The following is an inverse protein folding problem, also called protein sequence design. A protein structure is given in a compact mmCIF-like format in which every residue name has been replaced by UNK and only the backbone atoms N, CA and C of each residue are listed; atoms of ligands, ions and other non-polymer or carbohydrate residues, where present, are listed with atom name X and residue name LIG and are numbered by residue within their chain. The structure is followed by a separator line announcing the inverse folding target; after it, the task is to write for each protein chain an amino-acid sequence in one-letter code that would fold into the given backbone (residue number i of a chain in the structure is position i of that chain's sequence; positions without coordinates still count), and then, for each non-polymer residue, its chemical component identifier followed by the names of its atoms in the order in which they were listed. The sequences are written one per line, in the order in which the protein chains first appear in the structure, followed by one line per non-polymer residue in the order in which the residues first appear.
data_IF_200383303656
#
_entry.id   IF_200383303656
#
_cell.length_a   1.000
_cell.length_b   1.000
_cell.length_c   1.000
_cell.angle_alpha   90.00
_cell.angle_beta   90.00
_cell.angle_gamma   90.00
#
_symmetry.space_group_name_H-M   'P 1'
#
loop_
_entity.id
_entity.type
_entity.pdbx_description
1 polymer ?
#
# COMPACT_ATOMS: atom_id res chain seq x y z
N UNK A 1 -12.48 7.75 -50.28
CA UNK A 1 -11.88 8.37 -49.67
C UNK A 1 -11.11 7.13 -48.95
N UNK A 2 -10.44 7.47 -48.43
CA UNK A 2 -9.72 6.78 -47.66
C UNK A 2 -9.81 7.05 -46.17
N UNK A 3 -10.45 6.40 -45.36
CA UNK A 3 -10.66 6.15 -44.04
C UNK A 3 -9.61 6.02 -43.35
N UNK A 4 -8.74 6.85 -42.95
CA UNK A 4 -7.15 6.84 -42.39
C UNK A 4 -7.51 5.75 -40.65
N UNK A 5 -7.60 4.84 -40.39
CA UNK A 5 -7.54 4.18 -39.48
C UNK A 5 -6.57 4.16 -38.29
N UNK A 6 -5.71 5.32 -37.87
CA UNK A 6 -4.86 5.38 -37.09
C UNK A 6 -4.98 4.05 -35.74
N UNK A 7 -4.89 2.87 -35.92
CA UNK A 7 -4.68 1.88 -34.66
C UNK A 7 -2.66 2.27 -34.43
N UNK A 8 -2.59 3.09 -33.89
CA UNK A 8 -1.38 3.25 -33.13
C UNK A 8 -1.70 2.09 -31.78
N UNK A 9 -0.34 1.02 -32.31
CA UNK A 9 -0.37 0.05 -31.43
C UNK A 9 -0.07 0.64 -29.80
N UNK A 10 -0.96 0.79 -28.78
CA UNK A 10 -0.41 0.81 -27.79
C UNK A 10 0.70 -0.24 -27.20
N UNK A 11 1.54 0.47 -27.62
CA UNK A 11 2.77 -0.71 -27.06
C UNK A 11 3.10 -1.09 -25.40
N UNK A 12 2.35 -1.80 -24.81
CA UNK A 12 2.65 -2.65 -23.62
C UNK A 12 3.76 -2.44 -22.75
N UNK A 13 4.85 -2.08 -23.44
CA UNK A 13 6.33 -2.25 -22.47
C UNK A 13 6.43 -0.99 -21.58
N UNK A 14 5.32 -0.33 -20.79
CA UNK A 14 5.43 0.68 -20.28
C UNK A 14 6.47 -0.14 -18.98
N UNK A 15 6.65 -1.04 -18.45
CA UNK A 15 7.79 -1.06 -17.51
C UNK A 15 8.60 -2.58 -18.02
N UNK A 16 10.00 -1.74 -18.71
CA UNK A 16 10.59 -2.50 -18.64
C UNK A 16 11.25 -2.04 -17.17
N UNK A 17 11.37 -3.12 -16.23
CA UNK A 17 12.06 -2.77 -14.97
C UNK A 17 13.10 -1.97 -15.19
N UNK A 18 13.88 -1.28 -14.46
CA UNK A 18 15.30 -1.24 -14.31
C UNK A 18 15.93 -2.38 -14.14
N UNK A 19 15.91 -3.16 -15.39
CA UNK A 19 16.84 -4.57 -15.05
C UNK A 19 18.45 -4.05 -15.14
N UNK A 20 18.65 -3.75 -14.06
CA UNK A 20 19.69 -4.09 -13.39
C UNK A 20 20.15 -6.18 -13.40
N UNK A 21 20.37 -6.47 -13.90
CA UNK A 21 21.06 -7.81 -13.61
C UNK A 21 20.84 -8.22 -12.45
N UNK A 22 19.86 -8.64 -11.36
CA UNK A 22 19.61 -9.03 -10.32
C UNK A 22 21.26 -10.02 -9.73
N UNK A 23 22.57 -9.38 -9.71
CA UNK A 23 23.38 -10.03 -8.95
C UNK A 23 23.17 -10.41 -7.70
N UNK A 24 22.92 -11.88 -7.59
CA UNK A 24 22.80 -12.70 -5.99
C UNK A 24 23.59 -12.83 -5.56
N UNK A 25 23.84 -11.62 -4.29
CA UNK A 25 24.55 -11.44 -3.15
C UNK A 25 24.59 -12.11 -1.99
N UNK A 26 25.51 -13.09 -2.02
CA UNK A 26 25.45 -14.20 -1.00
C UNK A 26 25.29 -13.54 0.11
N UNK A 27 24.43 -14.28 0.93
CA UNK A 27 23.77 -13.44 2.64
C UNK A 27 25.44 -13.54 3.53
N UNK A 28 25.61 -12.40 4.13
CA UNK A 28 26.26 -11.92 4.68
C UNK A 28 25.93 -12.02 6.06
N UNK A 29 26.30 -13.54 6.62
CA UNK A 29 26.00 -13.95 7.98
C UNK A 29 25.95 -13.06 9.01
N UNK A 30 28.25 -12.90 9.51
CA UNK A 30 28.52 -11.84 10.35
C UNK A 30 28.12 -11.00 10.42
N UNK A 31 27.46 -10.41 9.49
CA UNK A 31 27.00 -8.99 9.66
C UNK A 31 25.86 -8.83 9.94
N UNK A 32 24.44 -9.71 9.76
CA UNK A 32 23.80 -10.18 10.11
C UNK A 32 23.50 -10.67 11.45
N UNK A 33 24.49 -11.73 12.11
CA UNK A 33 24.39 -11.90 13.29
C UNK A 33 25.04 -10.42 14.37
N UNK A 34 25.87 -9.58 13.60
CA UNK A 34 25.91 -8.49 14.17
C UNK A 34 25.06 -7.60 14.92
N UNK A 35 24.06 -7.63 13.46
CA UNK A 35 22.72 -6.39 13.51
C UNK A 35 21.87 -7.24 14.32
N UNK A 36 22.05 -8.58 14.86
CA UNK A 36 20.99 -9.34 16.19
C UNK A 36 21.78 -8.97 17.56
N UNK A 37 22.81 -9.09 17.47
CA UNK A 37 23.34 -9.34 18.82
C UNK A 37 23.31 -7.75 19.41
N UNK A 38 22.90 -6.72 19.17
CA UNK A 38 22.88 -5.49 19.32
C UNK A 38 21.24 -5.35 19.31
N UNK A 39 20.58 -6.18 19.53
CA UNK A 39 18.92 -5.96 19.58
C UNK A 39 18.71 -7.22 21.06
N UNK A 40 19.02 -7.92 20.92
CA UNK A 40 19.43 -9.47 22.38
C UNK A 40 19.68 -8.38 23.60
N UNK A 41 19.94 -7.09 23.44
CA UNK A 41 20.28 -5.72 24.84
C UNK A 41 19.12 -5.37 25.15
N UNK A 42 18.11 -5.53 24.15
CA UNK A 42 16.58 -4.34 24.26
C UNK A 42 14.94 -5.50 24.09
N UNK A 43 14.71 -6.78 24.62
CA UNK A 43 13.21 -7.06 24.23
C UNK A 43 12.91 -7.95 23.34
N UNK A 44 12.01 -8.87 23.34
CA UNK A 44 11.36 -9.80 22.90
C UNK A 44 10.93 -9.45 21.36
N UNK A 45 11.45 -10.66 20.25
CA UNK A 45 11.52 -11.13 19.41
C UNK A 45 10.46 -10.81 18.34
N UNK A 46 9.50 -11.21 18.82
CA UNK A 46 7.87 -11.67 17.86
C UNK A 46 7.03 -11.58 19.12
N UNK A 47 5.79 -11.33 18.62
CA UNK A 47 4.74 -12.00 19.13
C UNK A 47 3.36 -12.71 18.14
N UNK A 48 3.13 -13.76 18.50
CA UNK A 48 2.42 -14.78 18.23
C UNK A 48 0.40 -14.27 17.87
N UNK A 49 -0.18 -14.28 17.41
CA UNK A 49 -1.22 -14.10 17.08
C UNK A 49 -2.37 -14.85 16.54
N UNK A 50 -3.27 -15.31 16.97
CA UNK A 50 -4.11 -16.18 16.54
C UNK A 50 -5.73 -15.25 16.18
N UNK A 51 -5.82 -14.50 15.38
CA UNK A 51 -6.81 -13.67 15.09
C UNK A 51 -7.62 -14.66 14.00
N UNK A 52 -9.27 -14.91 13.50
CA UNK A 52 -9.70 -14.82 12.66
C UNK A 52 -9.04 -16.02 11.72
N UNK A 53 -9.25 -17.24 12.42
CA UNK A 53 -8.22 -18.25 11.90
C UNK A 53 -7.27 -18.21 10.67
N UNK A 54 -6.36 -17.25 11.00
CA UNK A 54 -5.00 -16.90 10.23
C UNK A 54 -4.06 -16.53 11.15
N UNK A 55 -3.28 -17.64 11.44
CA UNK A 55 -1.95 -17.75 11.88
C UNK A 55 -0.87 -16.46 11.31
N UNK A 56 -0.67 -15.58 12.24
CA UNK A 56 0.12 -14.82 11.12
C UNK A 56 1.31 -14.71 12.66
N UNK A 57 2.58 -14.13 12.52
CA UNK A 57 3.64 -13.46 12.95
C UNK A 57 3.28 -11.89 13.28
N UNK A 58 3.02 -11.42 14.45
CA UNK A 58 2.77 -9.74 14.65
C UNK A 58 4.37 -9.26 15.16
N UNK A 59 4.29 -8.30 14.95
CA UNK A 59 5.68 -7.45 15.05
C UNK A 59 5.82 -6.19 15.68
N UNK A 60 5.55 -5.99 16.73
CA UNK A 60 5.63 -4.56 18.05
C UNK A 60 6.65 -4.34 17.70
N UNK A 61 6.34 -2.48 17.56
CA UNK A 61 7.69 -1.55 17.15
C UNK A 61 9.14 -1.45 17.62
N UNK A 62 10.11 -1.86 16.76
CA UNK A 62 11.37 -1.66 17.09
C UNK A 62 11.62 -0.46 16.08
N UNK A 63 12.93 0.18 17.13
CA UNK A 63 13.21 1.32 16.64
C UNK A 63 15.06 1.25 16.79
N UNK A 64 15.91 1.05 15.59
CA UNK A 64 17.24 1.10 16.15
C UNK A 64 18.04 1.61 14.89
N UNK A 65 19.16 2.70 15.07
CA UNK A 65 20.02 3.78 14.21
C UNK A 65 20.90 2.67 13.46
N UNK A 66 21.23 1.51 13.50
CA UNK A 66 22.02 0.69 12.69
C UNK A 66 21.59 0.30 11.37
N UNK A 67 22.51 0.89 10.59
CA UNK A 67 22.01 0.36 9.03
C UNK A 67 21.84 -1.00 8.93
N UNK A 68 20.71 -1.35 8.22
CA UNK A 68 20.57 -3.13 7.29
C UNK A 68 19.34 -3.74 8.94
N UNK A 69 19.21 -3.30 9.78
CA UNK A 69 18.58 -3.78 10.94
C UNK A 69 17.45 -4.03 11.07
N UNK A 70 16.74 -3.67 10.01
CA UNK A 70 14.98 -3.59 9.77
C UNK A 70 15.07 -4.89 8.39
N UNK A 71 15.82 -4.70 7.81
CA UNK A 71 16.03 -6.11 6.73
C UNK A 71 16.53 -7.39 7.64
N UNK A 72 17.16 -7.08 8.32
CA UNK A 72 17.68 -8.24 9.34
C UNK A 72 16.74 -9.16 9.81
N UNK A 73 16.17 -7.93 10.94
CA UNK A 73 14.61 -8.30 11.77
C UNK A 73 13.39 -9.25 10.63
N UNK A 74 13.27 -8.41 9.08
CA UNK A 74 12.18 -9.16 8.44
C UNK A 74 12.71 -10.61 8.01
N UNK A 75 13.90 -10.58 7.89
CA UNK A 75 14.55 -12.03 7.59
C UNK A 75 14.08 -12.86 9.03
N UNK A 76 14.43 -12.81 9.47
CA UNK A 76 14.33 -13.96 11.03
C UNK A 76 12.79 -14.03 11.48
N UNK A 77 11.56 -12.57 10.82
CA UNK A 77 10.38 -12.80 10.95
C UNK A 77 10.07 -14.03 10.27
N UNK A 78 10.24 -13.28 9.02
CA UNK A 78 9.57 -14.69 7.68
C UNK A 78 10.49 -15.45 8.17
N UNK A 79 11.92 -15.83 8.54
CA UNK A 79 12.22 -17.31 8.70
C UNK A 79 11.59 -18.31 9.97
N UNK A 80 11.03 -17.65 10.69
CA UNK A 80 9.98 -18.31 11.91
C UNK A 80 8.65 -18.22 11.57
N UNK A 81 7.71 -17.30 10.57
CA UNK A 81 6.70 -17.41 9.88
C UNK A 81 7.12 -18.47 9.23
N UNK A 82 7.83 -19.07 8.34
CA UNK A 82 7.92 -19.97 7.63
C UNK A 82 7.71 -21.32 8.42
N UNK A 83 8.64 -21.25 9.16
CA UNK A 83 9.23 -22.76 10.15
C UNK A 83 7.97 -22.72 10.47
N UNK A 84 7.17 -22.23 10.79
CA UNK A 84 5.77 -22.40 11.56
C UNK A 84 4.59 -23.26 10.27
N UNK A 85 4.06 -24.05 11.18
CA UNK A 85 3.03 -25.18 9.68
C UNK A 85 2.02 -24.09 9.77
N UNK A 86 1.28 -23.28 11.14
CA UNK A 86 0.33 -22.49 11.20
C UNK A 86 0.09 -21.41 10.38
N UNK A 87 1.55 -21.08 10.05
CA UNK A 87 1.74 -19.43 10.08
C UNK A 87 2.02 -19.41 8.12
N UNK A 88 2.67 -20.45 7.56
CA UNK A 88 2.66 -20.42 6.34
C UNK A 88 3.39 -19.51 5.80
N UNK A 89 4.38 -18.66 6.29
CA UNK A 89 4.99 -17.43 5.67
C UNK A 89 3.96 -16.21 5.49
N UNK A 90 2.41 -16.12 6.86
CA UNK A 90 2.32 -15.24 6.82
C UNK A 90 2.81 -14.32 7.95
N UNK A 91 3.10 -12.85 7.59
CA UNK A 91 3.53 -12.01 8.69
C UNK A 91 3.07 -11.16 8.42
N UNK A 92 2.09 -10.34 9.59
CA UNK A 92 1.69 -8.88 10.06
C UNK A 92 2.60 -8.24 10.88
N UNK A 93 2.30 -6.28 10.28
CA UNK A 93 3.02 -5.92 10.89
C UNK A 93 1.92 -4.56 11.12
N UNK A 94 2.04 -3.83 12.44
CA UNK A 94 1.57 -2.50 11.79
C UNK A 94 2.75 -1.39 12.01
N UNK A 95 3.08 -0.73 10.62
CA UNK A 95 3.62 0.21 10.17
C UNK A 95 3.14 1.80 11.22
N UNK A 96 4.39 2.34 11.99
CA UNK A 96 3.80 3.55 12.41
C UNK A 96 4.84 4.66 11.79
N UNK A 97 4.36 5.63 11.46
CA UNK A 97 5.00 6.71 11.34
C UNK A 97 6.06 7.14 10.04
N UNK A 98 6.84 6.87 10.07
CA UNK A 98 8.41 6.65 9.15
C UNK A 98 8.56 5.68 8.50
N UNK A 99 8.22 4.38 8.80
CA UNK A 99 8.00 2.84 7.96
C UNK A 99 7.86 2.68 7.10
N UNK A 100 6.68 3.15 6.81
CA UNK A 100 5.57 2.80 5.73
C UNK A 100 6.97 2.16 4.44
N UNK A 101 7.14 3.39 3.85
CA UNK A 101 8.05 2.90 2.71
C UNK A 101 8.95 2.08 3.15
N UNK A 102 9.64 1.86 4.00
CA UNK A 102 10.52 0.39 4.08
C UNK A 102 10.03 -0.81 4.12
N UNK A 103 8.32 -0.65 4.79
CA UNK A 103 7.81 -1.83 4.61
C UNK A 103 7.30 -2.55 3.39
N UNK A 104 7.39 -1.65 2.40
CA UNK A 104 6.55 -1.53 1.17
C UNK A 104 8.01 -1.99 0.43
N UNK A 105 9.02 -1.19 0.44
CA UNK A 105 10.23 -2.06 -0.35
C UNK A 105 10.55 -3.41 0.45
N UNK A 106 10.05 -4.19 1.52
CA UNK A 106 10.42 -5.56 2.41
C UNK A 106 9.42 -6.48 1.34
N UNK A 107 8.34 -5.74 0.19
CA UNK A 107 7.11 -6.44 -0.10
C UNK A 107 6.22 -6.62 1.18
N UNK A 108 5.77 -6.00 1.59
CA UNK A 108 4.23 -5.59 2.73
C UNK A 108 3.36 -4.62 1.80
N UNK A 109 2.15 -4.88 1.93
CA UNK A 109 0.97 -4.18 1.62
C UNK A 109 0.32 -3.95 2.58
N UNK A 110 -0.64 -3.27 2.81
CA UNK A 110 -1.85 -2.86 3.69
C UNK A 110 -2.56 -3.83 3.80
N UNK A 111 -2.86 -4.54 4.85
CA UNK A 111 -4.06 -5.17 5.36
C UNK A 111 -5.45 -4.62 5.03
N UNK A 112 -6.23 -4.83 3.71
CA UNK A 112 -7.28 -3.83 3.86
C UNK A 112 -8.54 -4.67 4.26
N UNK A 113 -8.30 -5.76 4.82
CA UNK A 113 -9.23 -6.80 4.72
C UNK A 113 -10.79 -6.96 5.53
N UNK A 114 -11.32 -5.26 6.06
CA UNK A 114 -12.34 -4.85 6.71
C UNK A 114 -12.80 -3.37 6.49
N UNK A 115 -12.44 -2.31 5.82
CA UNK A 115 -12.95 -1.20 5.92
C UNK A 115 -13.53 -0.55 4.80
N UNK A 116 -14.60 -0.01 5.29
CA UNK A 116 -16.00 0.81 4.08
C UNK A 116 -15.33 1.51 3.42
N UNK A 117 -15.68 1.50 1.85
CA UNK A 117 -14.96 2.26 1.17
C UNK A 117 -15.57 3.67 1.29
N UNK A 118 -16.90 4.24 1.81
CA UNK A 118 -17.28 5.37 2.12
C UNK A 118 -16.73 5.61 3.11
N UNK A 119 -16.46 5.17 4.44
CA UNK A 119 -15.72 5.53 5.04
C UNK A 119 -14.34 6.34 4.76
N UNK A 120 -13.27 5.50 3.99
CA UNK A 120 -12.10 5.35 3.86
C UNK A 120 -12.13 6.90 2.53
N UNK A 121 -13.09 6.67 1.52
CA UNK A 121 -13.11 7.69 0.52
C UNK A 121 -13.36 9.17 0.97
N UNK A 122 -15.07 8.89 2.05
CA UNK A 122 -15.64 10.35 2.06
C UNK A 122 -16.02 10.83 2.82
N UNK A 123 -15.29 10.01 4.46
CA UNK A 123 -15.35 9.75 6.21
C UNK A 123 -16.85 9.62 6.69
N UNK A 124 -17.66 8.70 6.05
CA UNK A 124 -18.38 8.33 5.94
C UNK A 124 -18.68 8.01 7.11
N UNK A 125 -19.56 8.17 8.52
CA UNK A 125 -20.18 7.54 9.49
C UNK A 125 -20.46 6.38 9.46
N UNK A 126 -19.85 5.46 10.13
CA UNK A 126 -20.78 4.28 10.40
C UNK A 126 -22.17 4.29 10.89
N UNK A 127 -22.68 5.10 10.81
CA UNK A 127 -24.14 5.02 11.35
C UNK A 127 -25.44 5.56 10.14
N UNK A 128 -24.18 6.32 9.56
CA UNK A 128 -25.08 6.38 8.36
C UNK A 128 -25.21 5.33 7.11
N UNK A 129 -24.30 4.62 7.15
CA UNK A 129 -24.19 3.32 6.55
C UNK A 129 -25.06 1.82 7.04
N UNK A 130 -25.31 1.98 8.44
CA UNK A 130 -26.35 0.97 9.26
C UNK A 130 -27.71 1.62 9.31
N UNK A 131 -27.68 3.24 9.04
CA UNK A 131 -29.49 3.74 8.86
C UNK A 131 -30.06 3.26 7.36
N UNK A 132 -28.71 3.40 6.47
CA UNK A 132 -28.94 3.09 5.26
C UNK A 132 -29.32 1.57 5.04
N UNK A 133 -28.40 0.72 5.33
CA UNK A 133 -28.69 -1.11 4.98
C UNK A 133 -29.96 -0.91 5.74
N UNK A 134 -30.64 -0.90 6.92
CA UNK A 134 -31.38 -1.13 8.09
C UNK A 134 -32.85 -0.52 7.53
N UNK A 135 -32.87 0.57 6.92
CA UNK A 135 -34.29 0.86 6.69
C UNK A 135 -34.90 0.75 4.84
N UNK A 136 -33.60 0.83 4.21
CA UNK A 136 -33.90 1.10 2.40
C UNK A 136 -34.89 2.74 2.40
N UNK A 137 -35.20 3.41 3.71
CA UNK A 137 -35.89 4.31 3.33
C UNK A 137 -35.37 5.41 4.14
N UNK A 138 -35.34 6.81 2.99
CA UNK A 138 -34.33 7.74 2.87
C UNK A 138 -35.80 8.91 3.71
N UNK A 139 -36.53 8.54 4.13
CA UNK A 139 -37.77 9.31 4.59
C UNK A 139 -37.52 9.32 6.21
N UNK A 140 -36.51 8.13 6.62
CA UNK A 140 -36.43 7.87 8.19
C UNK A 140 -34.69 8.28 8.27
N UNK A 141 -33.92 8.79 7.31
CA UNK A 141 -32.63 9.45 7.13
C UNK A 141 -32.90 10.68 7.90
N UNK A 142 -31.50 11.63 9.21
CA UNK A 142 -31.60 13.08 8.80
C UNK A 142 -31.31 13.90 7.51
N UNK A 143 -32.07 14.59 7.49
CA UNK A 143 -32.05 15.73 6.32
C UNK A 143 -30.19 15.65 5.89
N UNK A 144 -29.29 16.01 6.57
CA UNK A 144 -27.58 15.76 6.41
C UNK A 144 -27.29 14.51 6.22
N UNK A 145 -27.56 13.28 6.46
CA UNK A 145 -27.00 12.27 6.02
C UNK A 145 -27.56 12.03 4.56
N UNK A 146 -28.80 12.31 4.22
CA UNK A 146 -29.25 12.46 2.45
C UNK A 146 -28.85 13.07 1.82
N UNK A 147 -28.56 14.36 2.28
CA UNK A 147 -27.27 15.12 1.68
C UNK A 147 -26.35 14.66 1.24
N UNK A 148 -25.60 13.54 2.23
CA UNK A 148 -24.06 13.32 2.06
C UNK A 148 -24.41 12.12 1.05
N UNK A 149 -25.67 11.42 1.02
CA UNK A 149 -25.47 10.50 -0.19
C UNK A 149 -25.88 11.05 -1.59
N UNK A 150 -26.37 12.19 -1.59
CA UNK A 150 -26.66 12.94 -2.49
C UNK A 150 -25.22 13.53 -2.95
N UNK A 151 -24.59 13.93 -2.27
CA UNK A 151 -22.81 14.48 -3.13
C UNK A 151 -22.68 13.01 -3.45
N UNK A 152 -22.45 11.86 -2.46
CA UNK A 152 -21.63 10.74 -2.75
C UNK A 152 -22.44 10.26 -4.38
N UNK A 153 -23.53 9.94 -4.50
CA UNK A 153 -24.15 9.68 -5.53
C UNK A 153 -23.57 10.70 -6.73
N UNK A 154 -24.03 11.84 -6.69
CA UNK A 154 -23.07 12.91 -7.68
C UNK A 154 -21.67 12.30 -7.79
N UNK A 155 -20.59 12.29 -7.24
CA UNK A 155 -19.61 11.65 -7.04
C UNK A 155 -18.97 10.11 -7.99
N UNK A 156 -19.81 9.90 -7.81
CA UNK A 156 -19.79 8.31 -7.76
C UNK A 156 -20.22 8.05 -9.67
N UNK A 157 -21.34 8.91 -9.85
CA UNK A 157 -21.72 8.82 -11.01
C UNK A 157 -21.06 9.59 -11.70
N UNK A 158 -20.24 10.36 -11.89
CA UNK A 158 -19.93 11.36 -12.38
C UNK A 158 -20.83 12.69 -12.96
N UNK A 159 -22.09 13.14 -11.85
CA UNK A 159 -22.90 13.98 -12.30
C UNK A 159 -22.39 15.67 -12.36
N UNK A 160 -22.68 16.32 -13.26
CA UNK A 160 -22.50 17.92 -13.25
C UNK A 160 -22.84 18.50 -12.36
N UNK A 161 -22.33 19.88 -11.50
CA UNK A 161 -22.37 20.34 -10.97
C UNK A 161 -23.84 21.22 -10.89
N UNK A 162 -24.04 21.78 -11.79
CA UNK A 162 -25.26 22.30 -12.03
C UNK A 162 -26.68 21.72 -12.09
N UNK A 163 -26.46 20.41 -12.46
CA UNK A 163 -27.91 19.25 -12.34
C UNK A 163 -28.30 18.77 -10.91
N UNK A 164 -29.04 19.39 -10.42
CA UNK A 164 -29.63 19.23 -9.02
C UNK A 164 -29.88 17.42 -8.75
N UNK A 165 -30.01 17.08 -7.62
CA UNK A 165 -30.39 15.69 -7.21
C UNK A 165 -30.92 15.92 -6.22
N UNK A 166 -31.94 14.72 -6.58
CA UNK A 166 -33.81 15.39 -5.61
C UNK A 166 -33.51 13.89 -5.09
N UNK A 167 -34.02 13.49 -3.84
CA UNK A 167 -34.37 12.48 -3.67
C UNK A 167 -35.22 11.18 -3.99
N UNK A 168 -36.07 11.50 -4.92
CA UNK A 168 -36.22 10.47 -5.99
C UNK A 168 -35.26 10.23 -6.80
N UNK A 169 -34.16 10.78 -7.55
CA UNK A 169 -33.13 9.69 -7.80
C UNK A 169 -32.20 9.01 -7.09
N UNK A 170 -32.08 9.28 -5.70
CA UNK A 170 -31.63 8.15 -4.81
C UNK A 170 -32.52 6.99 -4.25
N UNK A 171 -33.55 7.38 -4.21
CA UNK A 171 -34.91 6.46 -4.56
C UNK A 171 -34.33 5.10 -5.70
N UNK A 172 -34.57 5.72 -7.03
CA UNK A 172 -34.55 4.87 -7.83
C UNK A 172 -33.06 4.27 -8.38
N UNK A 173 -31.94 4.82 -7.14
CA UNK A 173 -30.74 4.36 -7.34
C UNK A 173 -30.32 3.36 -5.81
N UNK A 174 -31.19 2.53 -5.42
CA UNK A 174 -31.01 2.37 -4.10
C UNK A 174 -30.27 1.00 -3.71
N UNK A 175 -30.75 0.19 -5.03
CA UNK A 175 -29.06 -0.88 -4.78
C UNK A 175 -27.78 -0.34 -5.22
N UNK A 176 -27.68 0.71 -6.23
CA UNK A 176 -26.36 0.93 -6.69
C UNK A 176 -26.02 2.02 -4.68
N UNK A 177 -26.78 2.11 -4.48
CA UNK A 177 -26.40 3.17 -2.99
C UNK A 177 -25.98 1.87 -1.76
N UNK A 178 -27.14 0.84 -1.97
CA UNK A 178 -26.81 -0.16 -0.67
C UNK A 178 -25.54 -0.84 -0.85
N UNK A 179 -25.39 -1.11 -2.28
CA UNK A 179 -23.59 -1.33 -2.95
C UNK A 179 -22.21 -0.78 -2.76
N UNK A 180 -22.59 0.28 -2.81
CA UNK A 180 -21.39 1.36 -2.58
C UNK A 180 -21.08 1.16 -1.23
N UNK A 181 -22.54 1.43 -0.12
CA UNK A 181 -22.27 1.38 1.14
C UNK A 181 -21.69 0.02 2.29
N UNK A 182 -21.50 -0.66 1.19
CA UNK A 182 -21.69 -2.53 1.52
C UNK A 182 -19.82 -2.47 1.01
N UNK A 183 -19.35 -2.00 -0.07
CA UNK A 183 -18.20 -1.83 -0.92
C UNK A 183 -17.17 -1.86 0.04
N UNK A 184 -16.33 -3.08 0.04
CA UNK A 184 -15.33 -2.86 1.09
C UNK A 184 -13.91 -1.56 0.45
N UNK A 185 -13.00 -1.02 0.85
CA UNK A 185 -12.15 -0.10 0.25
C UNK A 185 -10.88 -1.26 -0.31
N UNK A 186 -10.82 -0.77 -1.53
CA UNK A 186 -9.44 -1.53 -1.96
C UNK A 186 -7.94 -0.75 -1.90
N UNK A 187 -6.73 -1.39 -2.49
CA UNK A 187 -5.61 -0.42 -2.26
C UNK A 187 -6.06 0.60 -2.87
N UNK A 188 -6.23 0.17 -4.59
CA UNK A 188 -6.51 1.19 -5.60
C UNK A 188 -7.37 2.58 -5.27
N UNK A 189 -8.45 2.18 -4.49
CA UNK A 189 -9.41 3.29 -4.02
C UNK A 189 -8.32 4.25 -3.11
N UNK A 190 -7.51 4.17 -2.10
CA UNK A 190 -7.29 5.12 -0.72
C UNK A 190 -5.95 5.07 -1.00
N UNK A 191 -4.84 4.04 -0.80
CA UNK A 191 -3.81 3.86 -0.13
C UNK A 191 -2.67 4.08 -1.31
N UNK A 192 -3.24 3.39 -2.61
CA UNK A 192 -2.22 4.05 -3.91
C UNK A 192 -2.07 5.41 -4.07
N UNK A 193 -3.66 5.74 -4.41
CA UNK A 193 -3.53 7.69 -4.54
C UNK A 193 -2.51 8.60 -3.55
N UNK A 194 -2.56 7.90 -2.39
CA UNK A 194 -2.29 8.70 -1.02
C UNK A 194 -0.03 8.20 -0.98
N UNK A 195 -0.19 6.89 -1.43
CA UNK A 195 1.12 6.66 -1.60
C UNK A 195 1.82 7.56 -2.79
N UNK A 196 1.38 7.82 -4.39
CA UNK A 196 1.94 8.50 -4.80
C UNK A 196 1.94 9.81 -4.98
N UNK A 197 0.56 10.21 -4.51
CA UNK A 197 0.57 12.22 -3.65
C UNK A 197 2.10 11.97 -3.10
N UNK A 198 1.94 11.33 -1.68
CA UNK A 198 3.03 11.62 -1.01
C UNK A 198 4.30 11.47 -1.47
N UNK A 199 4.89 10.67 -2.97
CA UNK A 199 6.38 10.40 -3.06
C UNK A 199 6.49 11.91 -4.15
N UNK A 200 5.24 11.68 -4.26
CA UNK A 200 5.26 13.46 -5.75
C UNK A 200 5.39 14.56 -5.10
N UNK A 201 4.81 14.95 -4.08
CA UNK A 201 5.11 15.88 -2.80
C UNK A 201 6.51 16.08 -2.09
N UNK A 202 7.32 14.58 -2.36
CA UNK A 202 8.69 14.85 -1.72
C UNK A 202 9.89 14.60 -2.98
N UNK A 203 9.57 14.87 -4.33
CA UNK A 203 10.57 14.58 -5.06
C UNK A 203 11.99 14.98 -4.58
N UNK A 204 12.84 14.44 -4.74
CA UNK A 204 14.43 14.29 -4.19
C UNK A 204 14.29 14.52 -2.78
N UNK A 205 13.83 14.15 -1.78
CA UNK A 205 14.13 13.88 -0.55
C UNK A 205 14.57 12.00 -0.52
N UNK A 206 15.19 12.06 0.43
CA UNK A 206 15.76 10.62 0.00
C UNK A 206 15.15 10.10 1.39
N UNK A 207 14.76 10.49 1.92
CA UNK A 207 13.38 9.87 3.04
C UNK A 207 12.01 10.48 2.96
N UNK A 208 11.72 10.27 2.21
CA UNK A 208 10.08 11.26 2.29
C UNK A 208 9.18 10.49 3.78
N UNK A 209 9.01 11.56 4.33
CA UNK A 209 8.01 11.58 5.45
C UNK A 209 6.57 10.56 5.24
N UNK A 210 6.02 9.75 6.03
CA UNK A 210 4.96 9.29 6.05
C UNK A 210 3.70 8.91 7.09
N UNK A 211 4.19 10.04 7.86
CA UNK A 211 3.75 10.39 8.90
C UNK A 211 1.98 10.48 8.98
N UNK A 212 1.83 11.55 7.82
CA UNK A 212 0.60 11.20 7.31
C UNK A 212 -0.76 10.29 7.05
N UNK A 213 0.16 9.10 6.89
CA UNK A 213 -0.29 7.76 6.40
C UNK A 213 -1.32 7.28 8.13
N UNK A 214 -0.45 7.71 9.15
CA UNK A 214 -1.19 6.95 10.40
C UNK A 214 -0.38 5.46 10.79
N UNK A 215 -0.77 4.77 11.64
CA UNK A 215 -1.19 3.58 11.37
C UNK A 215 -1.68 2.49 10.40
N UNK A 216 -1.01 1.82 9.78
CA UNK A 216 -1.51 0.93 8.50
C UNK A 216 -0.79 -0.73 9.15
N UNK A 217 -1.83 -1.57 9.32
CA UNK A 217 -1.51 -2.77 9.28
C UNK A 217 -1.55 -3.35 7.89
N UNK A 218 0.22 -3.72 7.95
CA UNK A 218 0.38 -4.59 6.46
C UNK A 218 0.88 -5.86 6.60
N UNK A 219 0.70 -6.52 5.88
CA UNK A 219 1.09 -7.56 5.48
C UNK A 219 1.47 -8.07 4.13
N UNK A 220 2.46 -8.97 3.81
CA UNK A 220 3.61 -9.62 2.77
C UNK A 220 2.43 -9.74 1.93
N UNK A 221 2.88 -9.02 0.73
CA UNK A 221 1.93 -9.82 -0.56
C UNK A 221 2.77 -10.87 -1.01
N UNK A 222 2.03 -11.79 -1.80
CA UNK A 222 2.07 -13.07 -2.26
C UNK A 222 3.18 -13.14 -3.32
N UNK A 223 3.71 -12.15 -3.53
CA UNK A 223 5.63 -12.40 -4.61
C UNK A 223 6.41 -11.97 -3.58
N UNK A 224 5.88 -11.23 -2.66
CA UNK A 224 7.13 -10.88 -1.46
C UNK A 224 6.80 -12.03 -0.71
N UNK A 225 6.41 -12.94 -0.07
CA UNK A 225 6.43 -13.90 0.62
C UNK A 225 7.40 -15.05 -0.31
N UNK A 226 7.37 -15.03 -1.96
CA UNK A 226 8.18 -15.85 -2.36
C UNK A 226 9.22 -15.63 -2.67
N UNK A 227 9.90 -14.43 -2.66
CA UNK A 227 11.01 -13.97 -3.19
C UNK A 227 11.70 -13.57 -1.86
N UNK A 228 10.95 -13.93 -0.13
CA UNK A 228 11.83 -14.13 0.82
C UNK A 228 11.90 -15.35 1.53
N UNK A 229 11.29 -16.71 0.77
CA UNK A 229 11.42 -17.55 1.51
C UNK A 229 12.17 -18.38 0.05
N UNK A 230 12.65 -17.43 -1.35
CA UNK A 230 13.77 -18.37 -2.14
C UNK A 230 14.95 -17.74 -1.21
N UNK A 231 15.40 -15.74 -0.78
CA UNK A 231 16.40 -15.78 -0.65
C UNK A 231 16.88 -16.45 0.46
N UNK A 232 15.73 -16.77 1.40
CA UNK A 232 15.97 -17.40 2.12
C UNK A 232 16.99 -19.25 2.41
N UNK A 233 15.95 -19.83 1.53
CA UNK A 233 15.91 -21.02 1.32
C UNK A 233 17.61 -21.15 0.15
N UNK A 234 18.21 -20.11 -0.86
CA UNK A 234 19.45 -19.96 -1.14
C UNK A 234 20.35 -19.27 -0.62
N UNK A 235 20.35 -18.87 0.43
CA UNK A 235 20.93 -18.51 1.59
C UNK A 235 21.47 -16.92 0.78
N UNK A 236 20.77 -16.03 0.45
CA UNK A 236 21.70 -15.05 -0.55
C UNK A 236 20.35 -13.30 0.31
N UNK A 237 21.27 -12.44 0.07
CA UNK A 237 20.88 -11.18 0.60
C UNK A 237 19.13 -11.02 -0.63
N UNK A 238 18.11 -10.70 0.24
CA UNK A 238 16.72 -9.97 -0.14
C UNK A 238 17.34 -8.97 -1.01
N UNK A 239 16.37 -8.82 -2.06
CA UNK A 239 16.59 -7.21 -2.85
C UNK A 239 15.57 -6.77 -2.81
N UNK A 240 15.48 -5.43 -2.30
CA UNK A 240 14.11 -4.62 -2.17
C UNK A 240 13.35 -4.26 -3.49
N UNK A 241 11.71 -3.86 -3.04
CA UNK A 241 11.34 -3.55 -4.22
C UNK A 241 10.98 -2.14 -3.76
N UNK A 242 12.28 -1.83 -5.10
CA UNK A 242 12.39 -0.16 -5.15
C UNK A 242 11.61 0.21 -6.02
N UNK A 243 11.02 -0.45 -7.10
CA UNK A 243 9.35 0.11 -7.30
C UNK A 243 7.87 0.17 -6.95
N UNK A 244 8.32 -0.47 -6.04
CA UNK A 244 7.18 -1.58 -5.74
C UNK A 244 6.11 -2.35 -6.26
N UNK A 245 7.05 -2.51 -7.18
CA UNK A 245 6.46 -3.90 -8.39
C UNK A 245 4.92 -4.83 -7.61
N UNK A 246 5.51 -5.17 -6.64
CA UNK A 246 4.47 -5.85 -5.64
C UNK A 246 3.05 -5.50 -5.33
N UNK A 247 2.78 -4.04 -6.01
CA UNK A 247 1.61 -3.23 -5.71
C UNK A 247 1.13 -3.33 -7.27
N UNK A 248 1.45 -3.69 -7.94
CA UNK A 248 1.03 -3.38 -9.61
C UNK A 248 0.34 -4.28 -10.06
N UNK A 249 -0.33 -5.09 -9.17
CA UNK A 249 -1.69 -6.15 -9.52
C UNK A 249 -2.80 -5.18 -9.13
N UNK A 250 -2.58 -4.36 -8.11
CA UNK A 250 -3.84 -3.58 -7.68
C UNK A 250 -3.51 -2.31 -7.74
N UNK A 251 -2.97 -1.51 -8.79
CA UNK A 251 -2.88 -0.36 -9.66
C UNK A 251 -4.11 0.00 -10.74
N UNK A 252 -4.78 0.34 -10.95
CA UNK A 252 -4.96 1.32 -12.11
C UNK A 252 -3.80 1.55 -13.02
N UNK A 253 -4.46 1.09 -14.37
CA UNK A 253 -3.53 1.78 -15.36
C UNK A 253 -2.74 2.87 -15.26
N UNK A 254 -4.11 3.99 -14.92
CA UNK A 254 -3.67 5.54 -15.01
C UNK A 254 -2.36 5.51 -13.65
N UNK A 255 -2.86 5.25 -12.37
CA UNK A 255 -1.66 4.86 -11.18
C UNK A 255 -0.63 4.19 -11.47
N UNK A 256 -0.69 3.48 -12.39
CA UNK A 256 0.73 2.57 -13.15
C UNK A 256 1.97 3.91 -13.84
N UNK A 257 1.22 4.37 -14.81
CA UNK A 257 1.45 5.56 -15.30
C UNK A 257 1.87 6.73 -13.83
N UNK A 258 1.22 6.93 -13.00
CA UNK A 258 1.52 7.99 -12.31
C UNK A 258 2.60 7.72 -11.23
N UNK A 259 2.98 6.81 -10.91
CA UNK A 259 4.10 5.66 -10.15
C UNK A 259 4.88 6.04 -10.80
N UNK A 260 5.07 5.57 -12.04
CA UNK A 260 6.28 5.53 -12.82
C UNK A 260 7.00 6.56 -12.94
N UNK A 261 6.21 7.75 -13.25
CA UNK A 261 6.64 9.16 -13.52
C UNK A 261 7.39 9.67 -12.36
N UNK A 262 6.46 9.78 -11.07
CA UNK A 262 7.18 10.07 -10.01
C UNK A 262 8.54 9.40 -9.28
N UNK A 263 8.66 7.81 -10.07
CA UNK A 263 9.86 7.56 -9.35
C UNK A 263 10.46 7.83 -10.56
N UNK A 264 10.68 8.04 -11.91
CA UNK A 264 11.59 9.03 -12.89
C UNK A 264 11.98 9.96 -12.55
N UNK A 265 11.09 10.82 -11.54
CA UNK A 265 11.61 12.39 -11.37
C UNK A 265 12.66 11.89 -10.08
N UNK A 266 11.77 11.18 -9.11
CA UNK A 266 12.71 10.75 -7.67
C UNK A 266 14.44 10.67 -8.57
N UNK A 267 14.18 9.60 -8.82
CA UNK A 267 15.78 9.13 -9.51
C UNK A 267 16.44 10.30 -10.18
N UNK A 268 16.05 11.43 -10.99
CA UNK A 268 16.86 12.19 -11.43
C UNK A 268 16.79 13.42 -10.74
N UNK A 269 16.29 13.54 -9.70
CA UNK A 269 16.21 14.79 -8.73
C UNK A 269 17.58 14.14 -7.22
N UNK A 270 17.51 12.65 -7.19
CA UNK A 270 18.36 12.49 -6.60
C UNK A 270 19.82 12.52 -7.02
N UNK A 271 20.03 12.04 -8.12
CA UNK A 271 21.24 11.97 -8.93
C UNK A 271 21.70 13.46 -9.12
N UNK A 272 20.72 14.87 -9.07
CA UNK A 272 21.51 16.10 -9.41
C UNK A 272 21.40 16.46 -8.00
N UNK A 273 21.67 16.24 -6.51
CA UNK A 273 21.46 16.55 -5.44
C UNK A 273 22.68 16.14 -5.08
N UNK A 274 23.31 14.84 -5.70
CA UNK A 274 24.21 14.18 -5.22
C UNK A 274 25.86 14.59 -6.18
N UNK A 275 25.05 15.03 -7.28
CA UNK A 275 26.10 15.79 -8.12
C UNK A 275 26.83 17.50 -7.79
N UNK A 276 25.68 17.94 -6.91
CA UNK A 276 25.71 19.25 -6.50
C UNK A 276 26.29 19.39 -4.72
N UNK A 277 26.10 17.96 -4.51
CA UNK A 277 26.72 18.34 -3.23
C UNK A 277 28.33 17.82 -3.36
N UNK A 278 28.46 17.06 -4.49
CA UNK A 278 30.42 16.37 -4.95
C UNK A 278 30.89 18.27 -5.41
N UNK A 279 30.43 18.72 -6.12
CA UNK A 279 30.77 20.25 -6.31
C UNK A 279 31.11 21.19 -5.73
N UNK A 280 30.87 20.80 -4.04
CA UNK A 280 30.70 21.91 -3.10
C UNK A 280 32.16 21.65 -2.12
N UNK A 281 32.97 23.12 -2.08
CA UNK A 281 34.48 22.78 -1.60
C UNK A 281 34.35 22.74 -0.10
#
# INVERSE_FOLDING_TARGET
MKDNKNNLPIKTDFFKPLAKKTTERPFDSARHERLMQTVQRKESLLLYSKENQKNYIQIDSRRSGAKGFGSASMREIVKASLSDPDCKGNVVNIASESSHLFHLKMGMMPSYESRLYLEEKYGALESIVNTFVSCRDLSKMKAVDQQFLKIVYRLEKAIPDDQNITNKDLLENLDFLATLITKKSSMSDFFIPMLIAKLKSNIGVERPNTESFGQIKMCLSPIAKERWRDAITRNIEFEPFRDFSHLLPYMTEQQKLELNDVLIQQAQALKKSSIESSCSP
#
